data_IF_974309760921
#
_entry.id   IF_974309760921
#
_cell.length_a   1.000
_cell.length_b   1.000
_cell.length_c   1.000
_cell.angle_alpha   90.00
_cell.angle_beta   90.00
_cell.angle_gamma   90.00
#
_symmetry.space_group_name_H-M   'P 1'
#
loop_
_entity.id
_entity.type
_entity.pdbx_description
1 polymer ?
#
# COMPACT_ATOMS: atom_id res chain seq x y z
N UNK A 1 -6.19 -31.46 33.08
CA UNK A 1 -6.00 -30.01 33.01
C UNK A 1 -7.49 -29.77 32.44
N UNK A 2 -7.89 -28.09 33.62
CA UNK A 2 -8.75 -27.29 32.68
C UNK A 2 -8.69 -26.64 31.32
N UNK A 3 -10.12 -27.42 30.46
CA UNK A 3 -9.85 -26.32 29.34
C UNK A 3 -9.36 -25.25 29.37
N UNK A 4 -9.55 -23.77 29.96
CA UNK A 4 -8.97 -22.96 29.78
C UNK A 4 -7.10 -22.73 30.39
N UNK A 5 -6.32 -23.76 30.92
CA UNK A 5 -5.27 -23.38 30.89
C UNK A 5 -4.38 -24.15 29.88
N UNK A 6 -4.92 -24.85 28.92
CA UNK A 6 -4.47 -25.26 27.59
C UNK A 6 -4.91 -24.19 26.54
N UNK A 7 -5.66 -23.11 27.07
CA UNK A 7 -5.24 -22.07 26.00
C UNK A 7 -4.78 -21.35 25.87
N UNK A 8 -4.42 -20.86 27.67
CA UNK A 8 -3.48 -19.70 27.71
C UNK A 8 -2.20 -20.22 27.41
N UNK A 9 -1.70 -21.67 27.47
CA UNK A 9 -0.44 -21.89 27.54
C UNK A 9 -0.09 -21.81 25.69
N UNK A 10 -1.32 -21.83 24.53
CA UNK A 10 -1.44 -21.92 23.46
C UNK A 10 -1.25 -20.55 22.88
N UNK A 11 -1.67 -19.42 23.96
CA UNK A 11 -1.64 -18.22 23.38
C UNK A 11 -1.01 -17.54 23.83
N UNK A 12 -0.12 -17.97 25.17
CA UNK A 12 1.50 -17.91 24.96
C UNK A 12 2.73 -18.43 24.65
N UNK A 13 2.45 -19.39 23.75
CA UNK A 13 3.45 -20.03 22.94
C UNK A 13 3.34 -19.37 21.35
N UNK A 14 2.07 -19.18 20.75
CA UNK A 14 1.86 -18.64 19.97
C UNK A 14 2.50 -17.24 20.18
N UNK A 15 2.37 -16.21 21.26
CA UNK A 15 2.85 -14.69 21.49
C UNK A 15 4.27 -14.68 21.24
N UNK A 16 4.60 -15.62 22.36
CA UNK A 16 5.92 -15.83 22.43
C UNK A 16 7.49 -16.31 21.05
N UNK A 17 6.48 -17.20 20.18
CA UNK A 17 6.92 -17.78 18.50
C UNK A 17 6.97 -16.34 18.01
N UNK A 18 5.76 -15.40 18.26
CA UNK A 18 5.79 -14.02 17.65
C UNK A 18 6.73 -13.23 17.99
N UNK A 19 7.37 -13.33 19.10
CA UNK A 19 7.93 -12.33 19.52
C UNK A 19 9.61 -12.45 19.06
N UNK A 20 9.53 -13.60 19.34
CA UNK A 20 11.24 -14.45 18.96
C UNK A 20 11.07 -14.04 17.81
N UNK A 21 10.55 -14.44 16.62
CA UNK A 21 10.41 -14.21 15.07
C UNK A 21 10.41 -12.61 15.10
N UNK A 22 9.97 -12.16 15.72
CA UNK A 22 10.40 -10.63 15.67
C UNK A 22 11.51 -10.14 16.22
N UNK A 23 11.43 -10.82 17.15
CA UNK A 23 13.20 -9.82 18.01
C UNK A 23 14.19 -10.35 16.67
N UNK A 24 14.12 -11.57 15.72
CA UNK A 24 15.16 -11.94 14.98
C UNK A 24 15.01 -11.41 13.80
N UNK A 25 13.70 -11.21 13.47
CA UNK A 25 13.59 -9.70 12.47
C UNK A 25 13.99 -8.27 12.35
N UNK A 26 13.72 -7.82 13.81
CA UNK A 26 14.15 -6.84 14.21
C UNK A 26 15.44 -6.71 14.11
N UNK A 27 16.63 -7.38 15.05
CA UNK A 27 17.93 -7.53 14.80
C UNK A 27 18.05 -7.74 13.36
N UNK A 28 17.60 -8.33 12.67
CA UNK A 28 18.38 -8.86 10.80
C UNK A 28 17.99 -7.26 10.00
N UNK A 29 17.03 -6.68 10.24
CA UNK A 29 16.27 -5.70 10.09
C UNK A 29 17.28 -4.39 11.00
N UNK A 30 17.56 -4.12 11.86
CA UNK A 30 18.34 -3.19 12.57
C UNK A 30 19.52 -3.05 12.22
N UNK A 31 20.12 -4.40 11.59
CA UNK A 31 21.28 -4.27 11.26
C UNK A 31 21.85 -3.98 9.75
N UNK A 32 20.51 -4.01 9.48
CA UNK A 32 20.43 -3.79 7.69
C UNK A 32 20.59 -2.26 8.15
N UNK A 33 19.56 -1.85 8.82
CA UNK A 33 18.92 -0.49 9.17
C UNK A 33 20.10 0.12 9.84
N UNK A 34 21.31 0.46 9.95
CA UNK A 34 22.57 0.56 10.34
C UNK A 34 23.29 1.21 9.14
N UNK A 35 23.09 0.12 8.19
CA UNK A 35 23.40 1.03 6.74
C UNK A 35 22.59 1.56 6.02
N UNK A 36 21.60 1.94 6.30
CA UNK A 36 20.55 2.68 4.90
C UNK A 36 21.04 3.80 5.93
N UNK A 37 21.39 4.68 5.37
CA UNK A 37 21.62 6.09 5.88
C UNK A 37 20.50 6.84 4.95
N UNK A 38 19.67 7.20 5.62
CA UNK A 38 18.58 8.55 5.02
C UNK A 38 19.00 9.28 4.14
N UNK A 39 19.92 9.40 3.64
CA UNK A 39 20.41 9.88 2.14
C UNK A 39 20.03 9.02 1.35
N UNK A 40 19.62 8.25 1.65
CA UNK A 40 19.75 6.71 0.51
C UNK A 40 18.62 6.41 0.26
N UNK A 41 17.38 6.93 0.99
CA UNK A 41 15.99 6.77 0.98
C UNK A 41 15.18 7.49 -0.11
N UNK A 42 14.02 6.76 -0.42
CA UNK A 42 13.17 7.38 -0.90
C UNK A 42 12.46 8.99 -0.36
N UNK A 43 12.39 9.22 0.64
CA UNK A 43 12.61 10.48 1.37
C UNK A 43 13.47 11.40 0.87
N UNK A 44 14.32 11.15 0.28
CA UNK A 44 15.37 12.29 -0.18
C UNK A 44 14.48 12.78 -1.30
N UNK A 45 14.16 11.84 -2.22
CA UNK A 45 12.92 12.43 -3.43
C UNK A 45 12.62 13.62 -3.42
N UNK A 46 11.93 13.27 -2.29
CA UNK A 46 10.58 14.26 -1.75
C UNK A 46 11.02 15.51 -0.91
N UNK A 47 12.27 15.53 -0.52
CA UNK A 47 12.81 16.24 0.69
C UNK A 47 13.10 17.64 -0.50
N UNK A 48 14.13 16.77 -1.46
CA UNK A 48 15.35 17.56 -2.50
C UNK A 48 14.28 18.81 -3.18
N UNK A 49 13.44 17.42 -4.23
CA UNK A 49 12.25 17.89 -5.08
C UNK A 49 11.45 19.04 -4.06
N UNK A 50 10.98 18.79 -3.14
CA UNK A 50 10.32 20.27 -2.10
C UNK A 50 11.63 21.25 -2.17
N UNK A 51 12.46 21.20 -1.61
CA UNK A 51 13.41 22.11 -1.73
C UNK A 51 13.76 22.52 -3.13
N UNK A 52 14.00 22.38 -3.86
CA UNK A 52 14.11 22.93 -5.74
C UNK A 52 12.97 23.91 -6.18
N UNK A 53 11.91 23.41 -5.62
CA UNK A 53 10.71 23.55 -6.00
C UNK A 53 10.54 25.51 -5.21
N UNK A 54 10.62 25.41 -4.33
CA UNK A 54 11.35 26.49 -3.02
C UNK A 54 12.42 27.36 -4.01
N UNK A 55 13.18 26.79 -4.43
CA UNK A 55 14.00 28.19 -5.13
C UNK A 55 13.85 27.90 -6.72
N UNK A 56 12.66 27.79 -7.09
CA UNK A 56 11.94 27.72 -8.30
C UNK A 56 12.69 26.97 -9.48
N UNK A 57 13.56 26.22 -8.87
CA UNK A 57 14.16 25.15 -9.83
C UNK A 57 13.08 23.96 -9.96
N UNK A 58 13.20 23.12 -11.56
CA UNK A 58 12.19 22.39 -11.76
C UNK A 58 13.21 21.02 -11.49
N UNK A 59 12.63 20.16 -11.04
CA UNK A 59 13.04 18.76 -10.32
C UNK A 59 13.06 17.88 -11.64
N UNK A 60 12.53 18.15 -12.79
CA UNK A 60 12.58 17.39 -13.99
C UNK A 60 13.87 17.48 -14.69
N UNK A 61 14.57 19.08 -14.61
CA UNK A 61 15.71 19.39 -15.20
C UNK A 61 16.94 18.30 -14.64
N UNK A 62 17.55 17.34 -15.03
CA UNK A 62 18.17 16.80 -14.74
C UNK A 62 19.80 17.17 -14.24
N UNK A 63 20.61 18.34 -15.11
CA UNK A 63 21.31 19.20 -14.73
C UNK A 63 21.08 20.08 -13.32
N UNK A 64 19.73 20.31 -12.56
CA UNK A 64 19.76 21.01 -11.60
C UNK A 64 20.00 20.04 -10.63
N UNK A 65 18.54 18.99 -10.98
CA UNK A 65 18.62 17.25 -10.19
C UNK A 65 20.11 17.14 -9.31
N UNK A 66 20.72 16.15 -10.22
CA UNK A 66 21.92 15.83 -10.55
C UNK A 66 22.50 17.27 -9.40
N UNK A 67 23.08 18.39 -9.93
CA UNK A 67 23.38 19.50 -8.97
C UNK A 67 22.78 19.65 -7.05
N UNK A 68 21.78 19.35 -7.47
CA UNK A 68 21.21 19.57 -5.64
C UNK A 68 21.37 18.44 -5.09
N UNK A 69 21.58 17.13 -5.98
CA UNK A 69 22.59 16.35 -4.81
C UNK A 69 23.56 16.13 -4.83
N UNK A 70 24.46 16.88 -5.25
CA UNK A 70 25.41 17.05 -5.02
C UNK A 70 25.87 18.41 -4.05
N UNK A 71 24.66 19.34 -3.75
CA UNK A 71 25.25 20.02 -3.29
C UNK A 71 24.76 20.23 -1.55
N UNK A 72 24.23 18.73 -1.39
CA UNK A 72 23.61 18.26 -0.56
C UNK A 72 24.38 16.92 0.12
N UNK A 73 25.43 17.00 -0.42
CA UNK A 73 26.39 15.77 -0.31
C UNK A 73 25.46 14.26 -0.44
N UNK A 74 24.50 14.48 -1.32
CA UNK A 74 23.81 13.06 -2.00
C UNK A 74 24.35 12.30 -2.46
N UNK A 75 25.05 11.14 -2.89
CA UNK A 75 25.58 10.05 -3.65
C UNK A 75 24.76 9.58 -4.27
N UNK A 76 23.54 8.65 -3.41
CA UNK A 76 22.88 7.98 -3.94
C UNK A 76 21.86 8.51 -5.31
N UNK A 77 22.18 8.22 -6.50
CA UNK A 77 21.17 8.80 -7.66
C UNK A 77 20.64 7.27 -8.29
N UNK A 78 19.72 6.98 -7.85
CA UNK A 78 18.97 6.07 -8.83
C UNK A 78 18.70 6.37 -9.92
N UNK A 79 18.22 8.10 -10.13
CA UNK A 79 17.33 8.38 -11.26
C UNK A 79 17.89 9.91 -11.37
N UNK A 80 18.40 9.96 -12.94
CA UNK A 80 18.67 10.99 -13.24
C UNK A 80 17.42 12.97 -13.64
N UNK A 81 16.45 12.16 -12.94
CA UNK A 81 15.37 12.89 -12.78
C UNK A 81 14.44 12.87 -11.60
N UNK A 82 13.59 13.78 -11.05
CA UNK A 82 12.40 13.21 -10.20
C UNK A 82 11.54 12.53 -10.48
N UNK A 83 11.57 11.04 -9.71
CA UNK A 83 10.77 10.02 -10.14
C UNK A 83 8.69 9.84 -9.79
N UNK A 84 8.53 10.94 -9.45
CA UNK A 84 7.10 10.90 -8.89
C UNK A 84 6.71 11.96 -9.87
N UNK A 85 5.17 12.45 -9.68
CA UNK A 85 4.71 13.43 -10.75
C UNK A 85 4.57 14.57 -9.69
N UNK A 86 5.02 15.58 -10.33
CA UNK A 86 5.08 17.04 -10.40
C UNK A 86 4.47 17.61 -8.75
N UNK A 87 3.08 17.67 -8.73
CA UNK A 87 2.33 17.92 -7.39
C UNK A 87 2.98 17.45 -6.48
N UNK A 88 3.34 16.08 -6.51
CA UNK A 88 3.93 15.44 -4.86
C UNK A 88 5.19 16.72 -4.13
N UNK A 89 6.34 17.11 -5.36
CA UNK A 89 7.39 18.25 -4.75
C UNK A 89 6.35 19.69 -4.61
N UNK A 90 5.60 19.76 -5.32
CA UNK A 90 4.66 21.18 -4.44
C UNK A 90 4.01 20.85 -3.24
N UNK A 91 3.92 19.47 -2.71
CA UNK A 91 2.76 19.07 -1.32
C UNK A 91 3.93 18.79 -0.33
N UNK A 92 5.08 18.53 -1.06
CA UNK A 92 6.49 18.12 0.63
C UNK A 92 7.37 19.09 0.27
N UNK A 93 7.15 20.51 -0.63
CA UNK A 93 8.03 21.88 -0.44
C UNK A 93 8.29 22.26 0.93
N UNK A 94 6.80 22.06 2.04
CA UNK A 94 7.05 22.54 3.72
C UNK A 94 8.76 21.78 3.90
N UNK A 95 8.73 20.54 3.36
CA UNK A 95 9.80 19.32 4.16
C UNK A 95 10.80 19.85 3.53
N UNK A 96 11.42 20.73 2.59
CA UNK A 96 12.01 21.20 1.73
C UNK A 96 12.88 22.46 2.57
N UNK A 97 12.24 22.66 3.55
CA UNK A 97 12.72 23.84 4.41
C UNK A 97 13.20 23.71 5.62
N UNK A 98 13.06 22.62 5.93
CA UNK A 98 13.68 21.62 7.20
C UNK A 98 15.21 20.68 6.78
N UNK A 99 16.52 21.37 7.81
CA UNK A 99 17.36 20.57 7.43
C UNK A 99 16.74 18.79 6.91
N UNK A 100 17.71 17.99 6.12
CA UNK A 100 17.32 16.40 5.77
C UNK A 100 17.38 16.04 7.25
N UNK A 101 18.38 15.58 8.30
CA UNK A 101 17.40 14.99 9.63
C UNK A 101 16.20 15.21 10.34
N UNK A 102 15.64 16.38 10.22
CA UNK A 102 14.72 17.09 11.00
C UNK A 102 13.35 16.92 9.90
N UNK A 103 13.50 17.01 8.69
CA UNK A 103 12.60 16.68 7.74
C UNK A 103 12.22 15.13 7.32
N UNK A 104 13.24 14.44 7.91
CA UNK A 104 13.33 13.15 7.87
C UNK A 104 12.44 12.30 9.27
N UNK A 105 12.95 12.89 10.20
CA UNK A 105 12.31 12.50 11.73
C UNK A 105 10.80 12.58 11.58
N UNK A 106 10.18 13.96 10.62
CA UNK A 106 8.98 14.76 11.26
C UNK A 106 8.37 13.47 10.27
N UNK A 107 8.92 13.27 8.74
CA UNK A 107 7.83 12.31 7.82
C UNK A 107 7.61 10.69 8.74
N UNK A 108 8.69 10.29 9.75
CA UNK A 108 8.39 9.27 10.26
C UNK A 108 7.79 9.19 11.13
N UNK A 109 7.51 10.34 12.13
CA UNK A 109 6.61 10.47 13.18
C UNK A 109 5.12 10.39 12.44
N UNK A 110 4.86 11.51 11.58
CA UNK A 110 3.42 10.86 10.33
C UNK A 110 3.35 10.26 9.74
N UNK A 111 3.83 9.62 9.25
CA UNK A 111 3.96 8.20 8.62
C UNK A 111 3.57 7.44 9.62
N UNK A 112 3.95 7.03 10.92
CA UNK A 112 3.53 5.98 12.02
C UNK A 112 2.85 6.53 12.52
N UNK A 113 2.22 7.72 12.79
CA UNK A 113 1.27 8.20 13.21
C UNK A 113 -0.10 7.69 12.41
N UNK A 114 0.05 8.44 11.52
CA UNK A 114 -1.27 7.54 10.32
C UNK A 114 -1.16 6.26 10.28
N UNK A 115 -0.31 5.25 10.38
CA UNK A 115 -0.44 4.30 10.45
C UNK A 115 -1.65 3.33 11.77
N UNK A 116 -1.01 4.27 12.93
CA UNK A 116 -1.51 3.87 14.08
C UNK A 116 -3.13 4.35 14.20
N UNK A 117 -3.40 5.18 13.33
CA UNK A 117 -4.48 6.40 13.83
C UNK A 117 -5.24 5.28 12.58
N UNK A 118 -5.00 4.96 11.92
CA UNK A 118 -5.93 4.40 10.30
C UNK A 118 -6.12 2.53 11.30
N UNK A 119 -4.78 2.03 12.10
CA UNK A 119 -5.79 0.94 12.58
C UNK A 119 -6.30 0.83 13.80
N UNK A 120 -6.58 1.95 14.46
CA UNK A 120 -6.85 2.40 15.53
C UNK A 120 -8.53 2.73 15.04
N UNK A 121 -8.88 3.45 13.58
CA UNK A 121 -10.06 3.75 13.23
C UNK A 121 -10.61 2.25 12.65
N UNK A 122 -10.34 1.83 12.38
CA UNK A 122 -10.51 0.68 11.57
C UNK A 122 -11.22 -0.39 12.44
N UNK A 123 -10.27 -0.67 13.65
CA UNK A 123 -10.59 -1.53 14.79
C UNK A 123 -11.91 -0.73 15.53
N UNK A 124 -12.20 0.71 15.93
CA UNK A 124 -13.41 1.25 16.55
C UNK A 124 -14.23 1.45 15.41
N UNK A 125 -14.46 0.85 14.54
CA UNK A 125 -15.80 1.45 13.76
C UNK A 125 -16.50 -0.10 13.66
N UNK A 126 -15.87 -1.24 14.70
CA UNK A 126 -16.49 -2.33 14.75
C UNK A 126 -17.12 -2.52 15.74
N UNK A 127 -18.71 -2.85 16.10
CA UNK A 127 -19.79 -2.57 17.20
C UNK A 127 -19.71 -3.53 18.70
N UNK A 128 -18.62 -4.63 18.12
CA UNK A 128 -18.57 -4.88 19.42
C UNK A 128 -16.32 -4.45 20.03
N UNK A 129 -16.82 -4.01 20.92
CA UNK A 129 -15.30 -3.19 21.90
C UNK A 129 -14.17 -4.12 21.73
N UNK A 130 -14.79 -5.73 22.42
CA UNK A 130 -13.65 -6.70 22.51
C UNK A 130 -12.84 -6.59 21.12
N UNK A 131 -12.93 -6.33 20.19
CA UNK A 131 -11.89 -6.31 18.86
C UNK A 131 -10.98 -4.82 19.35
N UNK A 132 -11.35 -3.48 19.96
CA UNK A 132 -10.61 -2.66 20.40
C UNK A 132 -8.59 -3.05 21.44
N UNK A 133 -9.31 -4.39 21.87
CA UNK A 133 -8.39 -4.77 22.81
C UNK A 133 -6.93 -5.73 21.69
N UNK A 134 -7.55 -5.82 20.51
CA UNK A 134 -6.51 -6.12 19.72
C UNK A 134 -5.41 -5.27 18.92
N UNK A 135 -5.80 -3.48 19.31
CA UNK A 135 -4.92 -2.52 18.61
C UNK A 135 -3.62 -2.41 18.94
N UNK A 136 -3.03 -2.53 20.49
CA UNK A 136 -1.74 -2.97 20.86
C UNK A 136 -1.33 -4.60 20.26
N UNK A 137 -1.31 -5.43 20.31
CA UNK A 137 -1.06 -6.41 19.50
C UNK A 137 -1.01 -6.59 18.16
N UNK A 138 -1.96 -6.01 17.65
CA UNK A 138 -1.84 -5.92 16.32
C UNK A 138 -0.90 -4.50 15.53
N UNK A 139 -1.09 -3.73 16.47
CA UNK A 139 -0.06 -2.55 15.61
C UNK A 139 1.45 -3.03 16.28
N UNK A 140 1.95 -3.63 17.57
CA UNK A 140 3.09 -4.42 17.28
C UNK A 140 3.44 -5.23 16.29
N UNK A 141 2.18 -6.41 15.93
CA UNK A 141 2.87 -7.47 14.97
C UNK A 141 2.90 -6.48 13.12
N UNK A 142 1.96 -5.43 13.35
CA UNK A 142 2.11 -4.41 12.01
C UNK A 142 3.37 -3.81 11.71
N UNK A 143 4.31 -3.55 13.22
CA UNK A 143 5.75 -3.23 12.87
C UNK A 143 6.65 -3.98 12.21
N UNK A 144 6.45 -5.67 12.72
CA UNK A 144 6.75 -6.79 12.11
C UNK A 144 6.22 -7.33 11.01
N UNK A 145 5.25 -6.35 10.61
CA UNK A 145 4.85 -7.05 8.97
C UNK A 145 5.66 -6.51 7.77
N UNK A 146 6.72 -6.57 7.07
CA UNK A 146 7.99 -6.59 6.43
C UNK A 146 7.39 -5.32 5.34
N UNK A 147 6.03 -4.89 5.24
CA UNK A 147 6.09 -4.07 3.70
C UNK A 147 5.95 -2.39 4.64
N UNK A 148 4.86 -2.58 5.93
CA UNK A 148 5.33 -1.84 7.21
C UNK A 148 6.34 -0.95 7.40
N UNK A 149 7.26 -2.22 8.19
CA UNK A 149 8.86 -1.65 8.01
C UNK A 149 9.89 -0.77 7.16
N UNK A 150 9.51 -1.56 5.73
CA UNK A 150 9.91 -1.06 4.64
C UNK A 150 9.64 0.06 4.12
N UNK A 151 8.48 0.28 4.18
CA UNK A 151 7.69 1.89 4.06
C UNK A 151 8.05 2.83 4.61
N UNK A 152 8.24 2.38 5.96
CA UNK A 152 8.57 3.21 7.38
C UNK A 152 10.42 3.46 6.82
N UNK A 153 11.08 2.96 7.08
CA UNK A 153 12.62 2.76 6.47
C UNK A 153 12.84 3.74 5.43
N UNK A 154 12.58 3.45 3.82
CA UNK A 154 12.74 4.13 3.27
C UNK A 154 11.80 5.30 2.85
N UNK A 155 10.67 5.72 4.13
CA UNK A 155 10.32 6.65 3.88
C UNK A 155 9.12 7.02 2.39
N UNK A 156 8.29 5.83 2.18
CA UNK A 156 7.48 6.21 1.07
C UNK A 156 6.18 6.65 1.44
N UNK A 157 5.79 7.17 0.36
CA UNK A 157 4.43 7.37 0.22
C UNK A 157 3.48 6.51 0.89
N UNK A 158 3.63 5.28 1.35
CA UNK A 158 2.33 4.22 1.52
C UNK A 158 1.64 4.26 2.63
N UNK A 159 2.14 5.18 3.94
CA UNK A 159 1.73 5.60 4.87
C UNK A 159 0.56 7.23 4.41
N UNK A 160 0.75 7.85 3.77
CA UNK A 160 -0.03 8.67 2.81
C UNK A 160 -1.36 8.31 2.40
N UNK A 161 -0.89 7.07 1.32
CA UNK A 161 -1.89 6.56 0.90
C UNK A 161 -3.00 5.57 1.10
N UNK A 162 -2.77 5.04 2.15
CA UNK A 162 -3.37 3.88 3.37
C UNK A 162 -4.28 5.01 3.98
N UNK A 163 -3.62 6.32 4.58
CA UNK A 163 -5.00 7.31 4.72
C UNK A 163 -5.23 7.87 3.86
N UNK A 164 -5.34 7.92 2.92
CA UNK A 164 -6.16 8.39 1.88
C UNK A 164 -7.54 7.38 1.57
N UNK A 165 -6.74 6.09 0.91
CA UNK A 165 -7.72 5.08 1.24
C UNK A 165 -8.60 5.11 2.61
N UNK A 166 -8.12 5.53 3.31
CA UNK A 166 -8.75 4.95 4.66
C UNK A 166 -9.60 6.12 4.51
N UNK A 167 -9.93 7.56 4.60
CA UNK A 167 -10.43 8.74 4.25
C UNK A 167 -11.54 8.42 3.45
N UNK A 168 -11.39 7.80 2.58
CA UNK A 168 -12.24 7.73 1.10
C UNK A 168 -13.18 6.55 1.93
N UNK A 169 -12.99 5.38 2.51
CA UNK A 169 -14.18 4.67 3.09
C UNK A 169 -14.60 5.25 4.05
N UNK A 170 -14.17 6.33 5.15
CA UNK A 170 -14.77 6.79 6.24
C UNK A 170 -15.77 7.43 5.40
N UNK A 171 -15.14 8.45 4.02
CA UNK A 171 -16.45 9.56 3.52
C UNK A 171 -17.86 8.55 2.71
N UNK A 172 -17.87 7.21 2.18
CA UNK A 172 -18.17 6.38 1.62
C UNK A 172 -19.26 5.67 2.95
N UNK A 173 -18.47 5.50 4.41
CA UNK A 173 -19.85 5.17 5.12
C UNK A 173 -20.46 6.33 5.91
N UNK A 174 -19.80 7.53 5.68
CA UNK A 174 -20.83 9.13 6.32
C UNK A 174 -21.92 9.53 5.02
N UNK A 175 -21.52 8.56 3.99
CA UNK A 175 -22.23 9.41 3.12
C UNK A 175 -22.05 10.91 2.29
N UNK A 176 -20.63 11.06 2.25
CA UNK A 176 -19.96 11.50 1.73
C UNK A 176 -19.26 11.62 0.36
N UNK A 177 -19.99 10.66 -0.34
CA UNK A 177 -19.02 10.41 -1.69
C UNK A 177 -18.23 11.11 -2.72
N UNK A 178 -18.21 12.22 -2.68
CA UNK A 178 -18.01 13.62 -3.25
C UNK A 178 -16.30 13.53 -2.47
N UNK A 179 -16.17 13.57 -1.13
CA UNK A 179 -14.71 13.76 -0.09
C UNK A 179 -13.82 12.37 -0.50
N UNK A 180 -14.96 11.38 -0.87
CA UNK A 180 -14.31 9.78 -1.02
C UNK A 180 -13.83 10.00 -2.21
N UNK A 181 -14.00 10.73 -3.24
CA UNK A 181 -13.45 10.59 -4.43
C UNK A 181 -12.29 11.93 -4.35
N UNK A 182 -12.39 12.99 -3.59
CA UNK A 182 -11.27 13.76 -3.87
C UNK A 182 -10.06 12.65 -2.99
N UNK A 183 -10.44 11.84 -1.64
CA UNK A 183 -9.09 11.62 -1.36
C UNK A 183 -8.70 10.58 -1.69
N UNK A 184 -9.30 9.35 -2.60
CA UNK A 184 -9.20 8.28 -3.32
C UNK A 184 -8.06 9.04 -4.54
N UNK A 185 -8.18 10.44 -5.27
CA UNK A 185 -7.52 11.50 -6.53
C UNK A 185 -6.09 11.24 -5.60
N UNK A 186 -5.77 11.49 -4.29
CA UNK A 186 -4.31 11.31 -3.75
C UNK A 186 -3.30 10.39 -3.93
N UNK A 187 -4.06 8.96 -4.46
CA UNK A 187 -3.41 7.56 -4.67
C UNK A 187 -2.64 8.45 -6.13
N UNK A 188 -3.51 9.21 -6.58
CA UNK A 188 -2.43 9.41 -8.19
C UNK A 188 -0.97 10.09 -7.83
N UNK A 189 -0.48 10.42 -7.11
CA UNK A 189 0.75 11.06 -6.38
C UNK A 189 1.75 9.61 -6.16
N UNK A 190 1.22 8.65 -7.04
CA UNK A 190 1.63 7.10 -7.08
C UNK A 190 0.84 6.49 -8.18
N UNK A 191 0.88 7.03 -9.47
CA UNK A 191 -0.17 6.49 -10.47
C UNK A 191 0.27 5.32 -10.96
N UNK A 192 1.41 4.27 -10.70
CA UNK A 192 1.41 3.07 -11.12
C UNK A 192 0.17 1.79 -9.91
N UNK A 193 0.46 2.88 -9.22
CA UNK A 193 -0.63 2.24 -7.75
C UNK A 193 -2.21 2.57 -7.92
N UNK A 194 -2.17 3.69 -7.83
CA UNK A 194 -3.12 4.56 -7.70
C UNK A 194 -4.02 4.25 -9.14
N UNK A 195 -3.74 4.21 -10.37
CA UNK A 195 -4.48 3.97 -11.73
C UNK A 195 -5.49 2.90 -11.58
N UNK A 196 -4.83 1.94 -11.68
CA UNK A 196 -5.60 0.00 -11.35
C UNK A 196 -6.42 0.30 -10.23
N UNK A 197 -6.52 0.81 -9.23
CA UNK A 197 -7.12 0.64 -8.06
C UNK A 197 -8.47 2.07 -8.61
N UNK A 198 -8.32 3.20 -9.31
CA UNK A 198 -9.36 4.07 -9.51
C UNK A 198 -10.25 3.53 -11.02
N UNK A 199 -9.29 2.68 -11.48
CA UNK A 199 -10.08 2.04 -12.72
C UNK A 199 -11.60 1.40 -11.58
N UNK A 200 -10.55 0.16 -11.03
CA UNK A 200 -12.14 -0.28 -10.45
C UNK A 200 -12.61 -0.27 -9.31
N UNK A 201 -12.49 1.11 -8.75
CA UNK A 201 -13.43 1.72 -7.76
C UNK A 201 -14.02 2.77 -8.88
N UNK A 202 -13.94 2.96 -9.63
CA UNK A 202 -14.85 4.21 -10.75
C UNK A 202 -15.71 3.44 -10.97
N UNK A 203 -15.50 1.90 -11.45
CA UNK A 203 -16.55 0.76 -12.33
C UNK A 203 -17.57 0.63 -11.08
N UNK A 204 -16.67 0.24 -9.50
CA UNK A 204 -17.62 0.02 -8.18
C UNK A 204 -19.01 0.92 -8.23
N UNK A 205 -18.34 2.29 -8.20
CA UNK A 205 -18.94 3.75 -8.40
C UNK A 205 -20.15 4.00 -8.99
N UNK A 206 -19.40 3.61 -10.37
CA UNK A 206 -20.68 3.60 -11.81
C UNK A 206 -21.81 2.20 -11.74
N UNK A 207 -21.19 1.10 -10.91
CA UNK A 207 -22.52 0.39 -10.58
C UNK A 207 -23.57 0.59 -9.74
N UNK A 208 -23.05 1.40 -8.49
CA UNK A 208 -23.97 2.30 -7.61
C UNK A 208 -24.50 3.67 -8.09
N UNK A 209 -23.96 4.12 -9.33
CA UNK A 209 -24.63 5.39 -9.20
C UNK A 209 -23.74 6.08 -8.81
N UNK A 210 -23.32 6.23 -7.82
CA UNK A 210 -22.06 7.22 -7.11
C UNK A 210 -21.62 8.27 -7.92
N UNK A 211 -22.41 8.81 -8.64
CA UNK A 211 -21.46 10.23 -9.82
C UNK A 211 -20.74 11.28 -9.21
N UNK A 212 -21.69 11.24 -7.80
CA UNK A 212 -20.41 12.77 -7.13
C UNK A 212 -19.03 12.19 -6.42
N UNK A 213 -18.99 10.62 -6.37
CA UNK A 213 -17.84 10.27 -6.24
C UNK A 213 -16.91 10.49 -7.15
N UNK A 214 -17.13 9.89 -8.98
CA UNK A 214 -16.92 9.92 -9.88
C UNK A 214 -16.19 11.82 -9.95
N UNK A 215 -17.17 13.01 -10.12
CA UNK A 215 -16.78 14.08 -9.72
C UNK A 215 -15.59 14.74 -9.01
N UNK A 216 -15.86 13.74 -7.57
CA UNK A 216 -14.84 13.97 -6.83
C UNK A 216 -13.33 13.65 -7.41
N UNK A 217 -13.01 12.42 -7.58
CA UNK A 217 -11.70 11.96 -8.56
C UNK A 217 -11.48 12.85 -9.53
N UNK A 218 -12.23 13.15 -10.41
CA UNK A 218 -12.02 13.96 -11.78
C UNK A 218 -11.43 15.35 -10.92
N UNK A 219 -12.51 15.97 -10.05
CA UNK A 219 -11.73 17.69 -9.27
C UNK A 219 -10.08 17.31 -8.74
N UNK A 220 -10.25 16.11 -8.02
CA UNK A 220 -8.85 16.07 -7.31
C UNK A 220 -7.98 15.86 -8.32
N UNK A 221 -7.84 15.28 -9.28
CA UNK A 221 -6.96 14.76 -10.40
C UNK A 221 -6.91 15.85 -10.63
N UNK A 222 -7.94 16.83 -11.50
CA UNK A 222 -7.66 17.69 -12.13
C UNK A 222 -6.84 19.03 -11.18
N UNK A 223 -7.06 19.40 -9.92
CA UNK A 223 -6.52 19.93 -8.88
C UNK A 223 -4.80 19.56 -8.82
N UNK A 224 -4.27 17.75 -8.94
CA UNK A 224 -2.80 17.44 -8.82
C UNK A 224 -2.28 18.31 -10.41
N UNK A 225 -3.23 17.83 -11.66
CA UNK A 225 -2.30 18.60 -12.42
C UNK A 225 -2.68 19.90 -12.77
N UNK A 226 -3.11 20.58 -12.28
CA UNK A 226 -3.12 21.62 -12.35
C UNK A 226 -1.94 22.21 -11.26
N UNK A 227 -1.87 22.27 -10.25
CA UNK A 227 -0.86 21.78 -9.30
C UNK A 227 0.86 21.65 -9.74
N UNK A 228 0.86 20.82 -10.38
CA UNK A 228 2.24 20.37 -11.09
C UNK A 228 2.54 21.37 -12.45
N UNK A 229 1.32 21.73 -13.26
CA UNK A 229 1.14 22.96 -14.35
C UNK A 229 1.67 24.08 -13.74
N UNK A 230 2.11 24.57 -12.66
CA UNK A 230 2.11 25.46 -11.90
C UNK A 230 3.88 25.87 -11.47
N UNK A 231 4.06 24.50 -11.97
CA UNK A 231 5.81 24.63 -11.79
C UNK A 231 6.40 24.41 -13.24
N UNK A 232 5.67 23.79 -13.90
CA UNK A 232 6.20 22.77 -14.82
C UNK A 232 4.78 22.62 -16.21
N UNK A 233 4.94 23.30 -17.30
CA UNK A 233 3.02 23.03 -17.86
C UNK A 233 3.61 21.79 -19.16
N UNK A 234 4.70 21.29 -18.82
CA UNK A 234 4.94 20.14 -19.59
C UNK A 234 5.59 18.85 -18.81
N UNK A 235 4.90 18.73 -17.57
CA UNK A 235 5.41 18.05 -16.50
C UNK A 235 4.84 16.59 -16.94
N UNK A 236 3.80 16.53 -17.28
CA UNK A 236 3.16 15.11 -17.79
C UNK A 236 3.82 13.78 -18.46
N UNK A 237 4.64 14.80 -19.30
CA UNK A 237 5.27 14.23 -20.37
C UNK A 237 7.02 13.47 -20.29
N UNK A 238 7.32 14.75 -18.91
CA UNK A 238 8.25 14.25 -17.91
C UNK A 238 8.67 13.79 -17.11
N UNK A 239 7.00 13.29 -17.07
CA UNK A 239 6.60 12.33 -15.88
C UNK A 239 6.80 11.11 -16.80
N UNK A 240 6.07 10.75 -17.92
CA UNK A 240 6.10 9.83 -18.65
C UNK A 240 7.89 9.10 -18.78
N UNK A 241 8.88 9.95 -19.05
CA UNK A 241 9.56 9.58 -19.27
C UNK A 241 10.42 8.91 -18.30
N UNK A 242 10.23 9.62 -17.15
CA UNK A 242 10.76 9.61 -15.89
C UNK A 242 10.36 7.93 -15.50
N UNK A 243 8.99 8.00 -15.85
CA UNK A 243 8.30 6.57 -15.22
C UNK A 243 8.91 5.06 -16.11
N UNK A 244 9.27 6.07 -17.21
CA UNK A 244 9.83 4.41 -18.45
C UNK A 244 11.03 4.04 -17.90
N UNK A 245 12.25 4.71 -17.84
CA UNK A 245 12.57 4.83 -17.48
C UNK A 245 13.25 4.29 -16.39
N UNK A 246 12.31 4.53 -14.94
CA UNK A 246 12.44 3.50 -13.56
C UNK A 246 11.97 2.12 -13.97
N UNK A 247 11.02 1.78 -14.27
CA UNK A 247 10.30 0.80 -15.15
C UNK A 247 11.79 -0.42 -15.79
N UNK A 248 11.72 0.22 -16.74
CA UNK A 248 13.35 -0.55 -17.55
C UNK A 248 14.03 -1.01 -16.77
N UNK A 249 14.60 -0.14 -15.66
CA UNK A 249 15.74 -0.58 -14.68
C UNK A 249 15.39 -1.36 -13.81
N UNK A 250 13.92 -1.83 -13.40
CA UNK A 250 13.11 -2.53 -12.42
C UNK A 250 12.49 -3.73 -12.76
N UNK A 251 12.66 -3.95 -14.51
CA UNK A 251 11.80 -5.11 -15.07
C UNK A 251 11.99 -6.50 -14.28
N UNK A 252 11.26 -7.37 -14.32
CA UNK A 252 11.58 -8.36 -13.26
C UNK A 252 11.84 -8.24 -11.95
N UNK A 253 12.03 -7.47 -11.21
CA UNK A 253 12.34 -7.30 -9.62
C UNK A 253 10.91 -7.34 -8.63
N UNK A 254 9.77 -6.95 -9.09
CA UNK A 254 8.92 -6.85 -8.63
C UNK A 254 8.01 -7.45 -8.36
N UNK A 255 6.74 -7.36 -7.44
CA UNK A 255 6.25 -8.11 -6.40
C UNK A 255 4.48 -8.01 -7.64
N UNK A 256 4.65 -8.50 -8.98
CA UNK A 256 3.40 -8.26 -9.85
C UNK A 256 3.25 -9.20 -10.77
N UNK A 257 2.02 -9.04 -11.43
CA UNK A 257 2.15 -10.25 -12.32
C UNK A 257 3.17 -9.87 -13.66
N UNK A 258 3.78 -8.86 -13.54
CA UNK A 258 4.61 -8.68 -14.81
C UNK A 258 6.21 -9.14 -14.13
N UNK A 259 6.62 -9.11 -12.72
CA UNK A 259 7.31 -9.65 -12.10
C UNK A 259 7.58 -11.23 -11.96
N UNK A 260 6.37 -11.68 -11.69
CA UNK A 260 6.35 -13.12 -12.10
C UNK A 260 6.11 -14.05 -13.15
N UNK A 261 5.91 -12.87 -14.48
CA UNK A 261 5.84 -13.69 -15.74
C UNK A 261 7.05 -13.22 -16.47
N UNK A 262 7.67 -12.16 -15.87
CA UNK A 262 9.49 -12.66 -16.20
C UNK A 262 10.55 -13.02 -15.67
N UNK A 263 10.29 -14.20 -14.60
CA UNK A 263 10.69 -15.35 -13.88
C UNK A 263 10.22 -16.45 -14.65
N UNK A 264 8.61 -16.50 -14.16
CA UNK A 264 8.05 -17.72 -15.55
C UNK A 264 8.50 -17.66 -16.95
N UNK A 265 9.09 -16.66 -17.72
CA UNK A 265 9.78 -16.83 -19.31
C UNK A 265 10.93 -16.75 -19.12
N UNK A 266 11.51 -17.09 -18.00
CA UNK A 266 13.11 -17.15 -17.78
C UNK A 266 14.19 -15.95 -18.41
N UNK A 267 13.71 -15.17 -18.08
CA UNK A 267 13.75 -13.36 -18.52
C UNK A 267 13.48 -12.86 -20.24
N UNK A 268 12.89 -13.60 -20.50
CA UNK A 268 12.31 -13.30 -22.18
C UNK A 268 10.87 -12.33 -21.85
N UNK A 269 11.71 -10.97 -22.40
CA UNK A 269 11.03 -9.93 -22.04
C UNK A 269 9.26 -9.61 -23.38
N UNK A 270 9.50 -10.26 -24.17
CA UNK A 270 7.84 -10.60 -25.05
C UNK A 270 7.14 -11.44 -24.42
N UNK A 271 8.07 -12.55 -23.84
CA UNK A 271 6.84 -13.77 -23.18
C UNK A 271 6.29 -12.70 -22.08
N UNK A 272 7.40 -12.12 -20.88
CA UNK A 272 6.93 -11.55 -19.99
C UNK A 272 5.68 -10.53 -20.03
N UNK A 273 5.80 -9.78 -21.21
CA UNK A 273 4.25 -9.01 -21.24
C UNK A 273 3.07 -9.35 -22.04
N UNK A 274 3.51 -10.25 -22.55
CA UNK A 274 2.21 -11.25 -22.94
C UNK A 274 1.12 -12.47 -21.78
N UNK A 275 2.41 -12.58 -21.30
CA UNK A 275 2.04 -13.29 -19.91
C UNK A 275 1.17 -12.42 -18.89
N UNK A 276 2.15 -11.03 -18.27
CA UNK A 276 2.27 -10.68 -17.68
C UNK A 276 0.47 -9.54 -17.41
N UNK A 277 0.98 -9.30 -19.18
CA UNK A 277 -0.54 -8.70 -19.76
C UNK A 277 -1.62 -9.18 -19.66
N UNK A 278 -1.91 -10.38 -19.97
CA UNK A 278 -2.85 -11.74 -19.69
C UNK A 278 -2.99 -11.88 -18.33
N UNK A 279 -2.32 -11.79 -17.86
CA UNK A 279 -2.32 -12.26 -16.39
C UNK A 279 -3.43 -10.77 -15.44
N UNK A 280 -2.50 -9.70 -15.62
CA UNK A 280 -3.34 -8.81 -15.32
C UNK A 280 -4.35 -8.00 -15.70
N UNK A 281 -5.07 -7.96 -17.16
CA UNK A 281 -5.97 -8.21 -17.90
C UNK A 281 -7.41 -9.03 -17.08
N UNK A 282 -6.83 -10.18 -16.97
CA UNK A 282 -7.62 -11.19 -16.20
C UNK A 282 -8.33 -11.13 -15.32
N UNK A 283 -7.18 -10.73 -14.24
CA UNK A 283 -7.45 -10.28 -13.11
C UNK A 283 -7.93 -9.11 -12.38
N UNK A 284 -7.88 -7.53 -13.77
CA UNK A 284 -9.09 -6.62 -13.84
C UNK A 284 -10.40 -6.61 -14.23
N UNK A 285 -10.22 -7.53 -15.17
CA UNK A 285 -11.65 -8.03 -15.97
C UNK A 285 -12.59 -9.14 -15.35
N UNK A 286 -11.88 -9.29 -14.30
CA UNK A 286 -12.43 -10.57 -13.15
C UNK A 286 -13.05 -9.35 -12.13
N UNK A 287 -12.25 -8.70 -11.83
CA UNK A 287 -12.97 -7.80 -10.42
C UNK A 287 -13.40 -6.97 -11.06
N UNK A 288 -13.37 -6.30 -12.35
CA UNK A 288 -14.53 -5.54 -12.76
C UNK A 288 -15.68 -5.85 -13.24
N UNK A 289 -15.73 -7.48 -12.97
CA UNK A 289 -16.89 -7.90 -13.83
C UNK A 289 -18.11 -7.98 -12.15
N UNK A 290 -16.93 -8.44 -11.03
CA UNK A 290 -17.47 -8.71 -10.28
C UNK A 290 -17.95 -7.76 -9.72
N UNK A 291 -17.44 -6.67 -9.66
CA UNK A 291 -17.66 -4.95 -9.01
C UNK A 291 -18.84 -4.89 -9.92
N UNK A 292 -19.18 -4.42 -11.26
CA UNK A 292 -19.89 -4.32 -11.87
C UNK A 292 -21.47 -5.00 -11.43
N UNK A 293 -21.23 -6.36 -11.37
CA UNK A 293 -22.75 -7.42 -10.93
C UNK A 293 -22.85 -7.31 -9.51
N UNK A 294 -22.07 -7.28 -8.48
CA UNK A 294 -21.85 -7.68 -7.53
C UNK A 294 -21.83 -6.59 -6.49
N UNK A 295 -21.44 -5.03 -7.34
CA UNK A 295 -21.38 -3.81 -6.55
C UNK A 295 -22.44 -2.95 -5.90
N UNK A 296 -23.72 -2.73 -6.46
CA UNK A 296 -24.70 -2.26 -5.44
C UNK A 296 -24.99 -3.15 -4.21
N UNK A 297 -24.10 -4.35 -3.78
CA UNK A 297 -24.89 -5.26 -2.62
C UNK A 297 -23.09 -4.50 -1.77
N UNK A 298 -22.24 -4.54 -2.33
CA UNK A 298 -21.41 -4.81 -1.75
C UNK A 298 -20.78 -3.19 -0.71
N UNK A 299 -20.50 -3.44 0.41
CA UNK A 299 -20.18 -2.36 1.55
C UNK A 299 -18.76 -1.56 0.73
N UNK A 300 -18.59 -0.67 1.47
CA UNK A 300 -17.78 0.26 1.24
C UNK A 300 -16.49 -0.39 1.21
N UNK A 301 -16.24 -1.09 2.58
CA UNK A 301 -14.84 -1.98 2.94
C UNK A 301 -15.05 -2.98 1.73
N UNK A 302 -15.67 -3.99 1.73
CA UNK A 302 -15.80 -5.27 1.03
C UNK A 302 -15.09 -4.63 -0.69
N UNK A 303 -15.64 -3.87 -0.96
CA UNK A 303 -15.40 -3.15 -2.47
C UNK A 303 -14.16 -2.80 -2.55
N UNK A 304 -13.19 -2.17 -1.53
CA UNK A 304 -11.98 -1.76 -1.24
C UNK A 304 -11.02 -2.62 -0.96
N UNK A 305 -11.61 -4.25 0.21
CA UNK A 305 -10.77 -5.04 -0.01
C UNK A 305 -10.25 -5.83 -1.56
N UNK A 306 -11.51 -5.75 -1.91
CA UNK A 306 -11.20 -6.25 -3.63
C UNK A 306 -10.05 -6.00 -4.39
N UNK A 307 -10.30 -4.69 -4.84
CA UNK A 307 -10.00 -3.58 -5.24
C UNK A 307 -8.35 -3.82 -5.20
N UNK A 308 -8.01 -3.59 -3.77
CA UNK A 308 -6.60 -3.37 -3.59
C UNK A 308 -5.68 -4.39 -4.24
N UNK A 309 -6.05 -5.99 -4.13
CA UNK A 309 -4.57 -6.81 -4.06
C UNK A 309 -5.10 -6.96 -5.36
N UNK A 310 -6.05 -6.75 -6.45
CA UNK A 310 -6.69 -6.90 -7.66
C UNK A 310 -5.86 -5.99 -8.57
N UNK A 311 -5.59 -4.42 -8.12
CA UNK A 311 -5.10 -3.70 -8.57
C UNK A 311 -3.58 -3.89 -8.51
N UNK A 312 -3.11 -3.96 -7.37
CA UNK A 312 -1.53 -4.22 -7.09
C UNK A 312 -1.02 -5.74 -7.76
N UNK A 313 -1.67 -6.55 -7.94
CA UNK A 313 -1.44 -7.85 -8.71
C UNK A 313 -0.93 -7.33 -10.28
N UNK A 314 -2.04 -6.36 -10.86
CA UNK A 314 -2.16 -5.67 -11.93
C UNK A 314 -1.11 -4.69 -12.46
N UNK A 315 -0.67 -4.10 -11.56
CA UNK A 315 -0.03 -2.76 -12.13
C UNK A 315 1.45 -2.83 -12.48
N UNK A 316 1.61 -2.11 -13.24
CA UNK A 316 3.12 -1.87 -13.92
C UNK A 316 4.61 -2.16 -12.81
N UNK A 317 4.07 -1.45 -11.99
CA UNK A 317 5.13 -1.19 -10.83
C UNK A 317 4.65 -1.18 -9.37
N UNK A 318 5.20 -2.09 -8.83
CA UNK A 318 4.95 -2.40 -7.45
C UNK A 318 6.09 -3.11 -6.29
N UNK A 319 5.89 -2.72 -5.18
CA UNK A 319 7.12 -3.34 -4.50
C UNK A 319 6.59 -3.37 -2.89
N UNK A 320 7.16 -4.11 -2.63
CA UNK A 320 6.65 -5.11 -0.95
C UNK A 320 6.45 -3.64 -0.20
N UNK A 321 6.95 -2.68 0.34
CA UNK A 321 6.93 -1.26 0.78
C UNK A 321 5.32 -0.75 0.52
N UNK A 322 4.41 -1.27 -0.85
CA UNK A 322 4.10 -0.53 -1.06
C UNK A 322 2.49 -1.08 -0.91
N UNK A 323 2.50 -2.70 -0.73
CA UNK A 323 1.28 -3.73 0.21
C UNK A 323 1.02 -3.28 1.42
N UNK A 324 1.94 -1.48 2.19
CA UNK A 324 1.36 -1.18 3.64
C UNK A 324 -0.23 -0.87 3.70
N UNK A 325 -0.68 -0.85 2.30
CA UNK A 325 -2.23 -0.98 1.74
C UNK A 325 -3.19 -2.26 2.39
N UNK A 326 -2.16 -2.94 2.43
CA UNK A 326 -2.61 -4.28 2.87
C UNK A 326 -3.44 -4.57 4.12
N UNK A 327 -3.00 -3.67 5.16
CA UNK A 327 -3.25 -3.20 6.21
C UNK A 327 -4.85 -3.18 6.28
N UNK A 328 -5.42 -2.91 5.27
CA UNK A 328 -7.16 -2.67 5.42
C UNK A 328 -7.71 -3.96 5.15
N UNK A 329 -7.59 -4.90 3.77
CA UNK A 329 -7.81 -6.29 3.99
C UNK A 329 -7.31 -6.98 5.24
N UNK A 330 -6.29 -6.51 5.66
CA UNK A 330 -5.25 -7.85 6.66
C UNK A 330 -6.36 -7.67 8.27
N UNK A 331 -6.86 -6.37 8.22
CA UNK A 331 -7.82 -5.93 9.56
C UNK A 331 -9.19 -7.07 9.28
N UNK A 332 -9.39 -6.78 8.26
CA UNK A 332 -10.97 -7.35 8.16
C UNK A 332 -11.41 -8.88 7.86
N UNK A 333 -9.73 -9.16 7.56
CA UNK A 333 -10.04 -10.99 7.62
C UNK A 333 -9.41 -11.18 8.91
N UNK A 334 -8.60 -10.71 9.52
CA UNK A 334 -8.59 -10.57 11.40
C UNK A 334 -9.66 -11.11 12.23
N UNK A 335 -10.87 -9.65 11.98
CA UNK A 335 -12.19 -9.74 12.57
C UNK A 335 -12.95 -10.95 11.68
N UNK A 336 -13.39 -11.20 10.51
CA UNK A 336 -14.10 -11.92 10.41
C UNK A 336 -13.10 -13.38 10.57
N UNK A 337 -12.37 -13.46 10.51
CA UNK A 337 -11.73 -15.09 11.31
C UNK A 337 -12.17 -15.34 12.68
N UNK A 338 -11.54 -13.80 13.76
CA UNK A 338 -12.32 -13.59 14.93
C UNK A 338 -14.15 -14.15 15.33
N UNK A 339 -14.66 -13.44 14.62
CA UNK A 339 -16.03 -13.97 14.28
C UNK A 339 -16.77 -15.11 13.50
N UNK A 340 -15.89 -15.86 12.62
CA UNK A 340 -16.32 -17.11 12.82
C UNK A 340 -15.51 -18.71 13.43
N UNK A 341 -14.52 -18.13 13.80
CA UNK A 341 -13.95 -19.26 14.65
C UNK A 341 -13.85 -18.63 16.43
N UNK A 342 -14.81 -17.51 16.99
CA UNK A 342 -14.40 -17.51 17.80
C UNK A 342 -13.27 -17.04 18.47
N UNK A 343 -12.18 -17.28 18.11
CA UNK A 343 -10.94 -17.92 18.37
C UNK A 343 -9.94 -16.70 17.69
N UNK A 344 -8.95 -15.78 18.59
CA UNK A 344 -8.34 -15.06 18.63
C UNK A 344 -6.65 -15.39 17.68
N UNK A 345 -6.57 -16.67 18.13
CA UNK A 345 -5.78 -18.06 17.42
C UNK A 345 -5.56 -17.33 16.34
N UNK A 346 -6.37 -17.66 15.20
CA UNK A 346 -6.92 -17.99 13.79
C UNK A 346 -6.46 -16.46 13.24
N UNK A 347 -6.66 -15.64 14.24
CA UNK A 347 -6.26 -13.80 13.53
C UNK A 347 -4.75 -14.21 13.91
N UNK A 348 -4.01 -14.15 14.68
CA UNK A 348 -2.71 -14.36 15.55
C UNK A 348 -2.08 -15.03 14.07
N UNK A 349 -2.28 -16.30 13.95
CA UNK A 349 -2.18 -17.24 12.81
C UNK A 349 -1.81 -16.94 11.59
N UNK A 350 -2.81 -15.79 11.08
CA UNK A 350 -2.95 -15.75 9.79
C UNK A 350 -2.02 -14.33 9.87
N UNK A 351 -1.89 -13.49 11.02
CA UNK A 351 -0.81 -12.31 11.06
C UNK A 351 0.93 -13.15 10.79
N UNK A 352 0.78 -14.10 11.61
CA UNK A 352 1.93 -14.59 11.84
C UNK A 352 2.66 -15.47 10.97
N UNK A 353 1.77 -16.22 9.59
CA UNK A 353 1.40 -16.22 8.14
C UNK A 353 2.29 -15.47 7.31
N UNK A 354 1.48 -14.02 7.42
CA UNK A 354 2.27 -12.89 7.02
C UNK A 354 3.43 -12.47 7.38
N UNK A 355 3.57 -12.31 8.25
CA UNK A 355 4.96 -11.79 8.90
C UNK A 355 6.63 -12.99 8.49
N UNK A 356 6.08 -14.15 8.24
CA UNK A 356 6.95 -15.31 7.65
C UNK A 356 6.86 -15.17 6.44
N UNK A 357 6.06 -14.83 5.69
CA UNK A 357 6.23 -14.67 4.10
C UNK A 357 6.57 -13.38 3.72
N UNK A 358 6.70 -12.12 4.37
CA UNK A 358 7.52 -11.16 4.24
C UNK A 358 8.53 -11.01 5.00
N UNK A 359 9.14 -11.65 5.68
CA UNK A 359 10.64 -12.35 6.19
C UNK A 359 10.93 -13.36 4.97
N UNK A 360 10.65 -13.98 4.16
CA UNK A 360 11.19 -14.95 3.32
C UNK A 360 11.48 -13.87 2.37
N UNK A 361 10.15 -12.72 1.89
CA UNK A 361 10.49 -12.20 0.65
C UNK A 361 11.66 -10.95 0.89
N UNK A 362 11.85 -10.48 2.34
CA UNK A 362 13.03 -9.77 2.73
C UNK A 362 14.46 -10.41 2.47
N UNK A 363 14.90 -11.69 2.82
CA UNK A 363 15.59 -12.48 2.78
C UNK A 363 16.10 -12.96 1.07
N UNK A 364 15.26 -12.69 0.56
CA UNK A 364 15.16 -13.00 -0.69
C UNK A 364 15.80 -12.38 -1.93
N UNK A 365 15.25 -10.75 -1.20
CA UNK A 365 15.41 -9.35 -1.36
C UNK A 365 17.17 -9.25 -1.16
N UNK A 366 17.53 -9.32 0.02
CA UNK A 366 18.69 -9.13 0.44
C UNK A 366 19.93 -10.09 -0.40
N UNK A 367 19.42 -11.21 -0.75
CA UNK A 367 20.36 -12.14 -1.53
C UNK A 367 19.99 -11.87 -3.43
N UNK A 368 18.82 -11.91 -3.94
CA UNK A 368 18.79 -11.75 -5.18
C UNK A 368 18.67 -10.63 -5.84
N UNK A 369 18.06 -9.06 -4.76
CA UNK A 369 18.06 -7.96 -5.28
C UNK A 369 16.68 -7.81 -5.72
N UNK A 370 15.62 -9.44 -5.84
CA UNK A 370 14.18 -9.25 -6.49
C UNK A 370 13.52 -9.59 -5.49
N UNK A 371 12.00 -8.64 -5.18
CA UNK A 371 11.65 -8.17 -4.69
C UNK A 371 9.87 -9.41 -4.83
N UNK A 372 10.39 -10.42 -5.12
CA UNK A 372 9.08 -11.20 -6.33
C UNK A 372 8.60 -11.82 -5.37
N UNK A 373 9.14 -12.34 -3.84
CA UNK A 373 8.59 -13.45 -3.33
C UNK A 373 7.23 -12.76 -2.52
N UNK A 374 7.46 -11.29 -2.30
CA UNK A 374 6.25 -10.60 -1.91
C UNK A 374 4.86 -10.74 -2.62
N UNK A 375 4.43 -11.05 -3.76
CA UNK A 375 3.48 -11.68 -4.45
C UNK A 375 2.71 -12.90 -3.87
N UNK A 376 3.32 -13.36 -2.51
CA UNK A 376 2.82 -14.17 -1.68
C UNK A 376 2.28 -13.59 -0.60
N UNK A 377 2.25 -12.49 -0.15
CA UNK A 377 1.38 -11.70 0.24
C UNK A 377 0.27 -11.13 -0.28
N UNK A 378 0.04 -10.65 -1.38
CA UNK A 378 -0.99 -10.54 -2.28
C UNK A 378 -2.25 -11.61 -2.40
N UNK A 379 -0.99 -12.57 -2.88
CA UNK A 379 -1.88 -14.25 -3.09
C UNK A 379 -2.83 -14.61 -1.96
N UNK A 380 -1.86 -14.46 -0.36
CA UNK A 380 -2.00 -15.29 0.95
C UNK A 380 -3.69 -14.19 1.07
N UNK A 381 -3.39 -12.78 0.84
CA UNK A 381 -4.48 -11.88 1.64
C UNK A 381 -5.86 -12.07 0.44
N UNK A 382 -6.10 -12.45 -0.96
CA UNK A 382 -6.49 -12.30 -2.17
C UNK A 382 -7.51 -14.27 -1.82
N UNK A 383 -6.69 -15.03 -0.94
CA UNK A 383 -7.40 -16.38 -0.40
C UNK A 383 -7.88 -15.94 0.72
N UNK A 384 -7.48 -15.16 1.49
CA UNK A 384 -8.65 -14.73 2.78
C UNK A 384 -9.63 -14.25 2.65
N UNK A 385 -9.65 -13.00 1.58
CA UNK A 385 -10.60 -12.36 1.26
C UNK A 385 -11.46 -13.22 0.44
N UNK A 386 -11.74 -14.32 -0.54
CA UNK A 386 -12.15 -15.34 -1.08
C UNK A 386 -12.79 -16.14 -0.32
N UNK A 387 -11.96 -17.00 0.80
CA UNK A 387 -12.58 -18.10 1.68
C UNK A 387 -13.50 -17.73 2.25
N UNK A 388 -13.54 -16.09 2.84
CA UNK A 388 -14.31 -15.00 4.37
C UNK A 388 -15.24 -14.44 3.52
N UNK A 389 -15.21 -14.26 2.15
CA UNK A 389 -16.39 -12.83 1.98
C UNK A 389 -17.70 -13.81 1.56
N UNK A 390 -17.65 -15.06 1.58
CA UNK A 390 -18.36 -15.69 1.16
C UNK A 390 -19.78 -15.57 2.36
N UNK A 391 -21.18 -14.96 2.21
CA UNK A 391 -22.14 -15.12 3.45
C UNK A 391 -22.31 -16.81 3.38
N UNK A 392 -22.66 -16.88 4.71
CA UNK A 392 -23.03 -18.07 5.47
C UNK A 392 -24.41 -17.94 4.71
N UNK A 393 -24.94 -19.28 4.36
CA UNK A 393 -26.34 -19.35 3.91
C UNK A 393 -27.26 -19.21 4.88
N UNK A 394 -26.70 -19.71 6.17
CA UNK A 394 -27.80 -19.99 7.54
C UNK A 394 -27.66 -18.48 7.83
N UNK A 395 -27.12 -17.65 7.36
CA UNK A 395 -27.98 -15.97 8.07
C UNK A 395 -28.72 -15.27 7.18
N UNK A 396 -28.70 -16.11 5.90
CA UNK A 396 -29.69 -15.23 5.05
C UNK A 396 -31.28 -15.90 5.07
N UNK A 397 -31.17 -17.15 5.92
CA UNK A 397 -32.72 -17.56 6.24
C UNK A 397 -33.43 -16.99 7.29
N UNK A 398 -32.32 -16.54 8.40
CA UNK A 398 -33.59 -15.92 9.45
C UNK A 398 -34.00 -14.00 9.31
N UNK A 399 -33.36 -13.87 8.06
CA UNK A 399 -33.71 -12.35 8.05
C UNK A 399 -35.13 -12.12 7.06
N UNK A 400 -35.64 -13.51 6.06
CA UNK A 400 -36.81 -13.71 5.36
C UNK A 400 -38.25 -14.18 6.55
N UNK A 401 -38.13 -14.48 7.47
CA UNK A 401 -38.44 -14.36 8.44
C UNK A 401 -39.91 -13.57 9.34
N UNK A 402 -38.71 -12.89 9.79
CA UNK A 402 -39.18 -11.62 10.34
C UNK A 402 -39.78 -10.35 9.83
#
# INVERSE_FOLDING_TARGET
>A
MAPGRLSAIRITMVVLSVAILGAAFYQRAAFNLSRIDYRNSNFVFFWLSGQMVLSGQNPYDSALWLAAHDANGITWRPNLIFPYPLPLAALTAPLGMLPLPLAYLSWQLVSSALIALVTWALLSRQRDTRHTRLFVPLVIGLLFFGPVLLSLQIGSLGAFTLAAVFLALAALEGDRPQLAGLALSLTLLKPPQGLPMLLLIGIWFMARREWKAIVGIGLGALGLVLLGMLIDPHWLSKFGTAGQAVMDRTLGLQSNAFGFAYHACAGGIGCMWLVGAAAAALTLGLSAWYLWRRGPSLRPWEAINLVLPAAFFSTLYLWSYDQILYIIPIIWIMLRLIDRTHSYLAALGFLALLIVIAFLALLSQANTRSDLLSVFTTMLVMAGLLTLGRRDPGVAAEGATG
#
